data_IF_090241150074
#
_entry.id   IF_090241150074
#
_cell.length_a   1.000
_cell.length_b   1.000
_cell.length_c   1.000
_cell.angle_alpha   90.00
_cell.angle_beta   90.00
_cell.angle_gamma   90.00
#
_symmetry.space_group_name_H-M   'P 1'
#
loop_
_entity.id
_entity.type
_entity.pdbx_description
1 polymer ?
#
# COMPACT_ATOMS: atom_id res chain seq x y z
N UNK A 1 -8.23 14.91 -9.43
CA UNK A 1 -8.91 16.41 -10.16
C UNK A 1 -8.71 16.32 -11.08
N UNK A 2 -9.74 16.22 -12.28
CA UNK A 2 -9.41 16.47 -13.85
C UNK A 2 -9.86 17.71 -14.32
N UNK A 3 -8.39 18.53 -14.76
CA UNK A 3 -8.64 19.75 -15.20
C UNK A 3 -8.93 19.76 -16.76
N UNK A 4 -10.04 20.96 -16.87
CA UNK A 4 -9.55 21.41 -18.56
C UNK A 4 -9.26 22.98 -18.49
N UNK A 5 -8.07 23.24 -18.89
CA UNK A 5 -7.94 24.82 -19.05
C UNK A 5 -8.06 25.10 -20.43
N UNK A 6 -8.84 26.18 -19.93
CA UNK A 6 -9.58 27.08 -21.46
C UNK A 6 -8.82 27.27 -22.47
N UNK A 7 -7.35 27.24 -22.43
CA UNK A 7 -6.03 26.99 -23.35
C UNK A 7 -5.18 26.09 -22.85
N UNK A 8 -5.09 24.96 -23.91
CA UNK A 8 -4.05 23.57 -23.18
C UNK A 8 -4.82 22.17 -23.05
N UNK A 9 -3.78 21.50 -23.19
CA UNK A 9 -4.40 19.90 -23.02
C UNK A 9 -4.76 19.65 -21.52
N UNK A 10 -5.46 18.43 -21.71
CA UNK A 10 -6.38 18.56 -20.01
C UNK A 10 -5.54 17.34 -19.36
N UNK A 11 -5.43 17.50 -18.57
CA UNK A 11 -4.11 16.99 -17.43
C UNK A 11 -5.17 16.74 -15.77
N UNK A 12 -4.95 15.14 -15.43
CA UNK A 12 -5.21 14.71 -13.90
C UNK A 12 -4.47 14.85 -13.32
N UNK A 13 -4.19 15.34 -11.79
CA UNK A 13 -3.48 15.53 -10.86
C UNK A 13 -4.39 14.32 -9.33
N UNK A 14 -3.57 13.68 -9.12
CA UNK A 14 -3.57 12.96 -8.63
C UNK A 14 -2.80 12.92 -7.29
N UNK A 15 -3.51 12.86 -6.25
CA UNK A 15 -2.48 12.53 -5.15
C UNK A 15 -2.12 11.44 -4.69
N UNK A 16 -1.35 10.56 -4.62
CA UNK A 16 -1.25 8.99 -4.31
C UNK A 16 0.06 8.66 -2.68
N UNK A 17 -1.12 8.25 -2.11
CA UNK A 17 0.13 7.74 -0.84
C UNK A 17 0.82 6.41 -1.68
N UNK A 18 2.17 6.52 -1.35
CA UNK A 18 3.01 4.99 -1.66
C UNK A 18 2.82 4.07 -0.42
N UNK A 19 2.41 3.18 -0.61
CA UNK A 19 2.11 1.47 0.09
C UNK A 19 3.06 0.88 0.38
N UNK A 20 4.24 1.47 0.24
CA UNK A 20 5.66 0.79 1.13
C UNK A 20 6.23 1.63 2.14
N UNK A 21 6.31 3.24 1.54
CA UNK A 21 6.78 3.93 2.60
C UNK A 21 5.82 5.21 3.06
N UNK A 22 4.65 4.56 2.67
CA UNK A 22 3.59 6.03 3.61
C UNK A 22 3.73 7.03 2.78
N UNK A 23 4.44 7.88 2.09
CA UNK A 23 4.62 9.10 1.62
C UNK A 23 3.43 9.38 0.84
N UNK A 24 3.17 10.81 0.91
CA UNK A 24 1.96 10.69 -0.04
C UNK A 24 2.93 11.86 -0.93
N UNK A 25 2.21 11.53 -2.68
CA UNK A 25 2.94 12.39 -3.77
C UNK A 25 2.02 13.00 -4.53
N UNK A 26 2.38 13.92 -4.88
CA UNK A 26 0.83 14.89 -6.11
C UNK A 26 1.55 14.64 -6.99
N UNK A 27 1.01 13.59 -8.22
CA UNK A 27 1.37 13.38 -9.79
C UNK A 27 0.44 14.08 -10.55
N UNK A 28 0.99 14.73 -11.42
CA UNK A 28 -0.04 15.60 -12.48
C UNK A 28 0.56 14.39 -14.19
N UNK A 29 -0.46 13.99 -14.40
CA UNK A 29 -0.87 12.73 -15.36
C UNK A 29 -1.22 13.65 -16.93
N UNK A 30 -0.81 13.68 -17.81
CA UNK A 30 -1.28 13.93 -19.28
C UNK A 30 -2.46 13.07 -19.66
N UNK A 31 -3.80 13.38 -19.71
CA UNK A 31 -5.24 12.73 -20.05
C UNK A 31 -5.05 11.62 -20.77
N UNK A 32 -4.33 11.16 -21.91
CA UNK A 32 -3.75 10.17 -22.73
C UNK A 32 -2.80 8.72 -22.34
N UNK A 33 -2.41 9.59 -21.15
CA UNK A 33 -1.23 8.40 -20.31
C UNK A 33 -1.67 7.32 -19.86
N UNK A 34 -1.15 6.24 -20.11
CA UNK A 34 -1.96 5.03 -19.62
C UNK A 34 -0.90 4.34 -18.36
N UNK A 35 -1.33 4.31 -17.56
CA UNK A 35 -0.70 3.36 -16.11
C UNK A 35 -1.02 2.49 -15.51
N UNK A 36 0.45 1.59 -15.71
CA UNK A 36 -0.38 0.29 -14.95
C UNK A 36 -0.82 0.43 -13.57
N UNK A 37 -2.07 -0.52 -13.71
CA UNK A 37 -2.61 -1.08 -12.52
C UNK A 37 -1.95 -2.07 -11.71
N UNK A 38 -1.59 -1.28 -10.54
CA UNK A 38 -1.22 -2.34 -9.24
C UNK A 38 -1.90 -3.46 -9.03
N UNK A 39 -1.51 -4.46 -8.35
CA UNK A 39 -2.23 -5.56 -7.85
C UNK A 39 -1.87 -5.40 -6.48
N UNK A 40 -3.30 -5.12 -5.78
CA UNK A 40 -2.84 -5.34 -4.22
C UNK A 40 -3.96 -6.28 -3.82
N UNK A 41 -3.38 -7.32 -2.93
CA UNK A 41 -4.15 -8.03 -2.29
C UNK A 41 -4.29 -7.70 -0.82
N UNK A 42 -5.54 -8.02 -0.10
CA UNK A 42 -5.71 -7.77 1.34
C UNK A 42 -6.14 -9.57 1.73
N UNK A 43 -5.35 -10.08 2.85
CA UNK A 43 -5.55 -11.03 3.24
C UNK A 43 -6.18 -10.97 4.80
N UNK A 44 -6.89 -11.48 5.09
CA UNK A 44 -6.80 -11.79 6.77
C UNK A 44 -6.26 -12.71 7.65
N UNK A 45 -4.77 -12.62 8.26
CA UNK A 45 -3.99 -13.36 9.13
C UNK A 45 -4.10 -13.24 10.22
N UNK A 46 -3.80 -13.85 10.83
CA UNK A 46 -3.92 -14.23 12.38
C UNK A 46 -2.27 -14.33 12.61
N UNK A 47 -2.37 -12.72 13.92
CA UNK A 47 -0.93 -12.90 14.57
C UNK A 47 -0.76 -14.40 15.68
N UNK A 48 0.67 -15.13 15.32
CA UNK A 48 1.04 -16.20 16.23
C UNK A 48 1.74 -15.69 17.26
N UNK A 49 3.19 -15.20 17.26
CA UNK A 49 4.06 -14.96 18.02
C UNK A 49 5.35 -14.24 16.93
N UNK A 50 6.05 -13.73 18.07
CA UNK A 50 7.30 -12.63 18.00
C UNK A 50 8.87 -13.86 17.63
N UNK A 51 9.31 -13.61 17.13
CA UNK A 51 10.73 -14.46 18.14
C UNK A 51 11.86 -13.65 16.92
N UNK A 52 12.66 -13.19 17.77
CA UNK A 52 14.28 -12.51 17.67
C UNK A 52 13.98 -11.04 16.28
N UNK A 53 12.74 -11.12 16.98
CA UNK A 53 12.20 -9.32 16.05
C UNK A 53 11.62 -9.66 14.54
N UNK A 54 10.92 -11.11 14.30
CA UNK A 54 10.30 -11.39 12.92
C UNK A 54 8.92 -11.67 14.22
N UNK A 55 7.58 -11.39 13.05
CA UNK A 55 6.34 -11.47 13.71
C UNK A 55 5.81 -12.35 12.52
N UNK A 56 5.28 -13.06 13.54
CA UNK A 56 4.61 -14.30 12.69
C UNK A 56 3.31 -14.15 12.38
N UNK A 57 2.42 -14.30 11.47
CA UNK A 57 1.15 -14.34 10.76
C UNK A 57 1.24 -16.00 10.08
N UNK A 58 -0.24 -16.43 10.66
CA UNK A 58 -0.90 -17.07 9.53
C UNK A 58 -1.96 -16.68 8.76
N UNK A 59 -1.88 -17.12 7.74
CA UNK A 59 -3.05 -17.30 6.86
C UNK A 59 -4.68 -18.50 6.95
N UNK A 60 -5.61 -17.78 7.57
CA UNK A 60 -6.93 -18.67 8.30
C UNK A 60 -7.22 -19.25 7.41
N UNK A 61 -7.24 -18.92 6.00
CA UNK A 61 -7.67 -19.71 5.02
C UNK A 61 -6.78 -21.60 4.75
N UNK A 62 -5.58 -20.51 4.53
CA UNK A 62 -4.46 -21.69 4.07
C UNK A 62 -3.50 -22.42 4.92
N UNK A 63 -3.55 -21.94 6.04
CA UNK A 63 -2.61 -22.27 6.78
C UNK A 63 -1.26 -21.65 6.68
N UNK A 64 -0.97 -20.97 6.00
CA UNK A 64 0.29 -20.18 5.36
C UNK A 64 0.73 -19.46 5.99
N UNK A 65 2.41 -19.54 6.81
CA UNK A 65 2.68 -18.55 7.82
C UNK A 65 3.50 -17.59 6.93
N UNK A 66 3.89 -16.43 7.28
CA UNK A 66 4.56 -15.29 6.72
C UNK A 66 5.40 -14.69 7.84
N UNK A 67 6.23 -14.57 7.57
CA UNK A 67 7.47 -13.70 9.14
C UNK A 67 7.12 -12.16 8.26
N UNK A 68 6.87 -11.33 9.20
CA UNK A 68 6.97 -9.70 8.78
C UNK A 68 8.11 -9.66 9.88
N UNK A 69 9.13 -8.01 9.44
CA UNK A 69 10.16 -7.61 9.70
C UNK A 69 9.31 -5.88 10.53
N UNK A 70 10.07 -5.83 12.18
CA UNK A 70 9.35 -4.31 12.65
C UNK A 70 9.32 -3.32 11.64
N UNK A 71 10.00 -2.79 10.32
CA UNK A 71 9.86 -1.91 9.50
C UNK A 71 8.51 -2.27 8.24
N UNK A 72 8.08 -3.63 8.38
CA UNK A 72 7.04 -3.59 7.50
C UNK A 72 6.09 -3.64 8.11
N UNK A 73 5.66 -3.91 9.60
CA UNK A 73 4.65 -3.62 10.42
C UNK A 73 4.64 -2.34 10.86
N UNK A 74 5.27 -1.52 11.13
CA UNK A 74 5.28 0.17 11.23
C UNK A 74 4.51 0.05 12.69
N UNK A 75 3.38 1.00 12.73
CA UNK A 75 2.77 1.35 14.10
C UNK A 75 1.66 0.26 14.22
N UNK A 76 1.79 -0.54 13.31
CA UNK A 76 0.78 -2.19 13.06
C UNK A 76 0.88 -2.64 14.75
N UNK A 77 2.33 -2.67 15.03
CA UNK A 77 2.97 -3.50 15.87
C UNK A 77 2.48 -3.37 17.60
N UNK A 78 1.75 -1.93 17.67
CA UNK A 78 1.36 -1.84 19.20
C UNK A 78 -0.34 -2.17 19.03
N UNK A 79 -1.25 -2.18 18.22
CA UNK A 79 -2.15 -2.95 18.16
C UNK A 79 -1.77 -4.77 18.22
N UNK A 80 -1.27 -5.59 18.19
CA UNK A 80 -1.39 -7.02 18.39
C UNK A 80 -1.39 -7.08 19.39
N UNK A 81 -2.28 -7.73 20.07
CA UNK A 81 -2.77 -7.95 21.80
C UNK A 81 -2.50 -9.62 21.60
#
# INVERSE_FOLDING_TARGET
QHVKPGKGAAFVRTKMKNLQTGSVVERTFNAGEKVPKAHVDRRRMQYLYESDGAYTFMDNETYDQVELNLEQLGDAKNFLL
#
